data_IF_939636134142
#
_entry.id   IF_939636134142
#
_cell.length_a   1.000
_cell.length_b   1.000
_cell.length_c   1.000
_cell.angle_alpha   90.00
_cell.angle_beta   90.00
_cell.angle_gamma   90.00
#
_symmetry.space_group_name_H-M   'P 1'
#
loop_
_entity.id
_entity.type
_entity.pdbx_description
1 polymer ?
#
# COMPACT_ATOMS: atom_id res chain seq x y z
N UNK A 1 4.12 26.76 6.48
CA UNK A 1 3.61 25.41 5.81
C UNK A 1 2.98 25.00 5.19
N UNK A 2 3.02 24.61 3.49
CA UNK A 2 1.42 24.15 3.23
C UNK A 2 1.13 22.65 3.82
N UNK A 3 -0.19 23.20 4.06
CA UNK A 3 -1.02 21.14 4.46
C UNK A 3 -0.92 20.37 3.68
N UNK A 4 -1.13 19.56 3.49
CA UNK A 4 -1.37 18.70 2.34
C UNK A 4 -2.56 18.83 1.79
N UNK A 5 -2.30 19.22 -0.07
CA UNK A 5 -3.37 19.39 -0.49
C UNK A 5 -4.25 18.74 -0.88
N UNK A 6 -5.54 18.98 -0.77
CA UNK A 6 -6.50 18.23 -1.78
C UNK A 6 -5.97 17.52 -3.21
N UNK A 7 -5.62 17.97 -3.67
CA UNK A 7 -4.79 17.68 -4.98
C UNK A 7 -3.95 16.31 -4.56
N UNK A 8 -2.88 16.01 -3.85
CA UNK A 8 -2.53 14.57 -3.33
C UNK A 8 -3.08 13.65 -2.56
N UNK A 9 -4.24 14.35 -2.47
CA UNK A 9 -5.32 12.89 -1.82
C UNK A 9 -5.79 12.61 -2.71
N UNK A 10 -6.05 13.49 -3.94
CA UNK A 10 -6.85 12.70 -4.83
C UNK A 10 -6.37 12.36 -6.21
N UNK A 11 -5.08 12.71 -6.35
CA UNK A 11 -3.79 11.10 -6.68
C UNK A 11 -3.81 10.21 -6.31
N UNK A 12 -3.55 9.88 -4.91
CA UNK A 12 -4.07 8.78 -4.55
C UNK A 12 -5.41 7.63 -4.26
N UNK A 13 -6.27 8.09 -4.79
CA UNK A 13 -7.96 8.07 -4.90
C UNK A 13 -7.71 7.91 -6.30
N UNK A 14 -7.35 8.66 -7.17
CA UNK A 14 -7.24 7.96 -8.75
C UNK A 14 -6.51 7.10 -8.99
N UNK A 15 -5.51 6.39 -8.34
CA UNK A 15 -4.31 5.77 -8.43
C UNK A 15 -5.08 4.50 -7.53
N UNK A 16 -6.04 4.83 -6.26
CA UNK A 16 -6.90 3.53 -6.15
C UNK A 16 -7.96 2.85 -6.72
N UNK A 17 -8.28 3.72 -7.58
CA UNK A 17 -9.11 3.45 -8.84
C UNK A 17 -8.46 2.75 -9.59
N UNK A 18 -7.58 3.31 -10.05
CA UNK A 18 -6.76 2.50 -11.20
C UNK A 18 -6.04 1.32 -10.30
N UNK A 19 -5.72 0.85 -9.25
CA UNK A 19 -5.51 -0.58 -9.09
C UNK A 19 -7.05 -1.53 -9.09
N UNK A 20 -8.29 -0.99 -8.77
CA UNK A 20 -9.30 -1.61 -9.54
C UNK A 20 -9.17 -2.13 -10.33
N UNK A 21 -9.14 -1.02 -11.66
CA UNK A 21 -9.21 -1.90 -12.91
C UNK A 21 -7.71 -2.90 -12.70
N UNK A 22 -6.58 -2.47 -12.87
CA UNK A 22 -5.57 -3.95 -12.87
C UNK A 22 -5.88 -4.75 -11.95
N UNK A 23 -6.63 -4.80 -10.91
CA UNK A 23 -7.54 -5.79 -10.19
C UNK A 23 -8.11 -6.88 -10.73
N UNK A 24 -9.39 -6.42 -11.95
CA UNK A 24 -10.10 -6.64 -12.49
C UNK A 24 -9.38 -7.61 -13.50
N UNK A 25 -8.37 -6.89 -14.31
CA UNK A 25 -7.27 -7.41 -15.39
C UNK A 25 -6.59 -8.39 -15.16
N UNK A 26 -6.33 -8.60 -13.83
CA UNK A 26 -5.46 -9.57 -13.08
C UNK A 26 -6.32 -10.95 -12.60
N UNK A 27 -7.28 -10.53 -12.29
CA UNK A 27 -8.56 -11.38 -11.89
C UNK A 27 -8.86 -12.28 -13.07
N UNK A 28 -9.06 -11.88 -14.46
CA UNK A 28 -9.48 -12.13 -16.04
C UNK A 28 -8.24 -13.51 -16.15
N UNK A 29 -7.05 -12.59 -15.95
CA UNK A 29 -5.80 -13.52 -16.55
C UNK A 29 -5.94 -14.60 -16.01
N UNK A 30 -6.17 -14.73 -14.05
CA UNK A 30 -5.77 -15.77 -13.70
C UNK A 30 -7.29 -17.18 -13.74
N UNK A 31 -8.08 -16.60 -14.14
CA UNK A 31 -9.70 -17.43 -14.20
C UNK A 31 -9.31 -17.98 -16.00
N UNK A 32 -8.24 -17.66 -16.73
CA UNK A 32 -7.86 -18.29 -17.64
C UNK A 32 -6.55 -19.42 -17.48
N UNK A 33 -5.68 -18.69 -17.03
CA UNK A 33 -4.79 -19.37 -16.67
C UNK A 33 -4.64 -20.69 -15.77
N UNK A 34 -5.38 -20.52 -14.65
CA UNK A 34 -6.09 -21.71 -13.64
C UNK A 34 -7.31 -22.19 -13.84
N UNK A 35 -7.48 -23.02 -14.83
CA UNK A 35 -8.91 -23.23 -14.64
C UNK A 35 -9.69 -24.05 -13.73
N UNK A 36 -9.41 -23.59 -12.59
CA UNK A 36 -9.52 -24.29 -11.24
C UNK A 36 -9.59 -22.92 -10.32
N UNK A 37 -10.71 -21.91 -9.92
CA UNK A 37 -10.62 -21.21 -9.17
C UNK A 37 -10.59 -21.30 -7.82
N UNK A 38 -10.61 -22.47 -7.61
CA UNK A 38 -10.36 -23.01 -5.77
C UNK A 38 -8.57 -22.93 -5.33
N UNK A 39 -7.87 -23.18 -6.12
CA UNK A 39 -6.48 -23.54 -6.25
C UNK A 39 -5.41 -21.81 -6.43
N UNK A 40 -5.78 -21.10 -6.83
CA UNK A 40 -5.36 -20.15 -7.24
C UNK A 40 -4.98 -19.31 -6.17
N UNK A 41 -5.03 -18.64 -4.76
CA UNK A 41 -4.47 -17.35 -4.39
C UNK A 41 -4.46 -16.35 -5.63
N UNK A 42 -4.81 -15.51 -6.51
CA UNK A 42 -4.42 -14.60 -7.81
C UNK A 42 -3.89 -13.56 -7.23
N UNK A 43 -2.99 -13.03 -8.08
CA UNK A 43 -2.25 -12.11 -8.23
C UNK A 43 -3.90 -11.07 -7.89
N UNK A 44 -4.75 -10.68 -8.66
CA UNK A 44 -5.40 -9.68 -7.98
C UNK A 44 -6.37 -9.52 -6.16
N UNK A 45 -5.65 -10.77 -5.58
CA UNK A 45 -6.23 -10.50 -4.37
C UNK A 45 -5.06 -9.86 -3.31
N UNK A 46 -3.45 -9.79 -4.23
CA UNK A 46 -2.25 -8.20 -3.22
C UNK A 46 -3.33 -7.42 -4.07
N UNK A 47 -3.79 -6.73 -5.16
CA UNK A 47 -4.12 -5.62 -5.52
C UNK A 47 -5.22 -5.33 -4.85
N UNK A 48 -6.28 -6.35 -4.12
CA UNK A 48 -6.96 -5.80 -3.27
C UNK A 48 -6.61 -5.16 -2.05
N UNK A 49 -5.54 -6.15 -1.13
CA UNK A 49 -4.52 -5.51 -0.71
C UNK A 49 -3.78 -4.08 -0.46
N UNK A 50 -3.46 -4.11 -1.15
CA UNK A 50 -2.90 -2.82 -2.17
C UNK A 50 -4.40 -1.80 -2.09
N UNK A 51 -5.57 -1.88 -2.62
CA UNK A 51 -6.68 -0.86 -2.28
C UNK A 51 -7.04 -1.29 -0.80
N UNK A 52 -6.55 -1.71 -0.41
CA UNK A 52 -7.67 -1.62 1.11
C UNK A 52 -6.07 -0.92 2.36
N UNK A 53 -5.41 -0.91 2.03
CA UNK A 53 -3.72 -0.69 2.19
C UNK A 53 -4.10 1.20 1.97
N UNK A 54 -4.29 1.32 0.90
CA UNK A 54 -4.55 2.94 0.28
C UNK A 54 -6.02 3.71 0.65
N UNK A 55 -6.96 2.59 0.74
CA UNK A 55 -8.10 3.47 1.51
C UNK A 55 -7.85 3.77 3.16
N UNK A 56 -6.96 2.97 3.56
CA UNK A 56 -6.74 2.95 5.59
C UNK A 56 -6.02 4.34 5.06
N UNK A 57 -4.97 4.08 4.49
CA UNK A 57 -3.50 5.07 4.60
C UNK A 57 -4.11 7.04 4.46
N UNK A 58 -5.39 6.98 3.67
CA UNK A 58 -6.16 7.86 3.02
C UNK A 58 -7.00 8.54 3.94
N UNK A 59 -7.42 7.24 4.54
CA UNK A 59 -8.63 7.97 6.24
C UNK A 59 -8.09 8.39 7.31
N UNK A 60 -6.40 7.88 7.31
CA UNK A 60 -5.13 7.93 8.47
C UNK A 60 -4.65 9.57 8.45
N UNK A 61 -4.74 10.05 7.16
CA UNK A 61 -4.24 11.45 6.73
C UNK A 61 -4.76 12.48 8.37
N UNK A 62 -6.09 12.81 7.83
CA UNK A 62 -6.99 14.20 8.28
C UNK A 62 -7.17 13.55 10.27
N UNK A 63 -6.57 11.99 10.31
CA UNK A 63 -6.57 11.62 11.80
C UNK A 63 -5.22 12.20 12.39
N UNK A 64 -4.11 12.32 11.83
CA UNK A 64 -2.70 12.59 12.10
C UNK A 64 -2.47 11.39 12.78
N UNK A 65 -2.87 10.24 12.78
CA UNK A 65 -2.62 8.71 12.92
C UNK A 65 -0.78 8.13 12.27
N UNK A 66 0.04 9.05 13.18
CA UNK A 66 1.64 9.10 12.15
C UNK A 66 2.46 7.83 12.18
N UNK A 67 1.49 6.88 13.74
CA UNK A 67 2.05 5.01 13.74
C UNK A 67 1.13 4.29 12.64
N UNK A 68 -0.03 4.58 12.48
CA UNK A 68 -0.76 3.89 11.75
C UNK A 68 0.19 4.64 10.27
N UNK A 69 0.28 5.34 9.98
CA UNK A 69 0.63 5.60 8.23
C UNK A 69 2.15 4.55 8.30
N UNK A 70 3.18 4.20 9.22
CA UNK A 70 4.24 3.79 9.43
C UNK A 70 4.15 2.38 9.06
N UNK A 71 2.83 1.96 10.05
CA UNK A 71 2.54 -0.04 9.69
C UNK A 71 2.12 0.37 8.01
N UNK A 72 1.01 0.84 7.45
CA UNK A 72 1.20 0.96 6.14
C UNK A 72 1.65 0.98 5.17
N UNK A 73 2.62 2.32 5.50
CA UNK A 73 3.68 2.12 4.47
C UNK A 73 4.16 0.65 4.51
N UNK A 74 4.72 0.09 5.78
CA UNK A 74 5.40 -1.21 5.41
C UNK A 74 4.22 -2.36 4.97
N UNK A 75 3.27 -2.25 4.81
CA UNK A 75 2.28 -3.38 4.73
C UNK A 75 2.53 -3.13 3.13
N UNK A 76 2.16 -1.46 2.52
CA UNK A 76 2.57 -1.51 1.35
C UNK A 76 3.74 -1.93 0.08
N UNK A 77 4.86 -1.74 1.22
CA UNK A 77 6.31 -2.13 0.98
C UNK A 77 5.96 -4.13 0.33
N UNK A 78 5.50 -4.39 1.67
CA UNK A 78 5.13 -5.76 1.63
C UNK A 78 4.52 -6.59 0.47
N UNK A 79 3.18 -5.69 -0.29
CA UNK A 79 2.83 -6.09 -1.15
C UNK A 79 3.53 -5.54 -2.65
N UNK A 80 4.61 -4.64 -2.59
CA UNK A 80 5.09 -4.29 -3.39
C UNK A 80 6.37 -5.90 -3.84
N UNK A 81 7.17 -5.90 -2.58
CA UNK A 81 7.96 -6.98 -3.00
C UNK A 81 7.18 -8.57 -3.27
N UNK A 82 5.92 -8.40 -2.77
CA UNK A 82 4.94 -10.17 -3.14
C UNK A 82 4.41 -9.82 -4.59
N UNK A 83 4.48 -8.81 -5.00
CA UNK A 83 3.81 -8.86 -6.51
C UNK A 83 5.00 -8.50 -7.54
N UNK A 84 6.49 -7.92 -6.74
CA UNK A 84 7.36 -8.00 -7.66
C UNK A 84 8.09 -9.84 -7.72
N UNK A 85 8.41 -10.34 -6.42
CA UNK A 85 8.74 -11.47 -6.51
C UNK A 85 7.58 -12.72 -7.27
N UNK A 86 6.54 -12.43 -7.66
CA UNK A 86 5.38 -12.96 -8.35
C UNK A 86 5.98 -12.78 -9.73
N UNK A 87 6.27 -11.32 -10.08
CA UNK A 87 6.32 -11.33 -11.66
C UNK A 87 7.75 -12.28 -11.56
N UNK A 88 8.60 -12.37 -10.73
CA UNK A 88 10.32 -13.45 -10.91
C UNK A 88 9.86 -14.48 -11.39
N UNK A 89 9.04 -15.04 -10.01
CA UNK A 89 8.80 -16.60 -10.10
C UNK A 89 7.26 -16.89 -9.43
N UNK A 90 6.38 -16.86 -10.91
CA UNK A 90 5.29 -16.75 -11.26
C UNK A 90 4.73 -18.41 -10.41
N UNK A 91 3.62 -18.19 -9.68
CA UNK A 91 2.97 -19.50 -9.22
C UNK A 91 3.96 -19.90 -7.60
N UNK A 92 4.84 -19.09 -7.76
CA UNK A 92 5.50 -19.58 -6.28
C UNK A 92 5.73 -18.72 -5.04
N UNK A 93 5.07 -17.41 -5.29
CA UNK A 93 4.44 -16.94 -4.33
C UNK A 93 3.85 -16.69 -3.62
N UNK A 94 2.39 -15.60 -4.32
CA UNK A 94 1.50 -15.52 -3.52
C UNK A 94 0.57 -16.88 -3.28
N UNK A 95 0.09 -17.85 -4.22
CA UNK A 95 -0.33 -19.05 -3.56
C UNK A 95 0.33 -19.37 -2.28
N UNK A 96 1.69 -19.97 -2.31
CA UNK A 96 1.97 -20.72 -1.11
C UNK A 96 2.10 -19.97 0.02
N UNK A 97 2.37 -18.43 -0.15
CA UNK A 97 2.37 -17.26 1.42
C UNK A 97 0.86 -17.47 1.68
N UNK A 98 0.27 -16.93 1.10
CA UNK A 98 -1.32 -16.64 1.91
C UNK A 98 -2.19 -17.96 1.62
N UNK A 99 -2.12 -18.58 1.10
CA UNK A 99 -2.59 -20.14 1.55
C UNK A 99 -2.29 -20.91 2.32
N UNK A 100 -1.21 -21.36 2.18
CA UNK A 100 -0.20 -22.46 3.13
C UNK A 100 0.49 -21.70 4.12
N UNK A 101 0.57 -20.40 4.13
CA UNK A 101 1.76 -20.00 5.24
C UNK A 101 3.44 -19.67 5.11
N UNK A 102 3.70 -20.20 4.06
CA UNK A 102 4.89 -20.29 4.13
C UNK A 102 5.95 -19.00 4.04
N UNK A 103 6.71 -19.30 4.44
CA UNK A 103 7.46 -17.88 4.72
C UNK A 103 9.02 -18.48 3.02
N UNK A 104 9.46 -16.77 2.93
CA UNK A 104 10.05 -17.20 1.66
C UNK A 104 11.31 -18.15 1.35
N UNK A 105 11.81 -18.11 2.28
CA UNK A 105 12.91 -19.02 2.86
C UNK A 105 12.72 -20.29 2.59
N UNK A 106 11.46 -20.58 3.03
CA UNK A 106 10.59 -22.08 2.89
C UNK A 106 10.08 -22.44 1.40
N UNK A 107 10.01 -21.35 0.07
CA UNK A 107 9.77 -21.42 -1.03
C UNK A 107 11.65 -21.97 -1.82
N UNK A 108 12.26 -21.19 -1.18
CA UNK A 108 13.61 -21.59 -1.81
C UNK A 108 13.75 -19.81 -2.37
N UNK A 109 13.20 -18.98 -2.01
CA UNK A 109 13.50 -17.49 -2.71
C UNK A 109 14.33 -16.60 -1.70
N UNK A 110 14.70 -15.60 -2.67
CA UNK A 110 15.33 -14.47 -2.26
C UNK A 110 14.96 -14.06 -0.99
N UNK A 111 15.79 -13.49 -0.22
CA UNK A 111 15.14 -12.72 1.41
C UNK A 111 14.29 -11.51 0.60
N UNK A 112 13.58 -10.94 1.67
CA UNK A 112 12.74 -9.55 1.83
C UNK A 112 13.98 -8.53 0.97
N UNK A 113 14.95 -8.29 2.35
CA UNK A 113 15.66 -7.93 1.43
C UNK A 113 16.45 -7.79 0.43
N UNK A 114 17.21 -8.95 -0.23
CA UNK A 114 17.21 -8.95 -1.68
C UNK A 114 16.59 -8.34 -2.53
N UNK A 115 15.28 -8.19 -2.60
CA UNK A 115 14.16 -7.75 -3.36
C UNK A 115 13.80 -6.54 -2.75
N UNK A 116 13.93 -6.07 -1.90
CA UNK A 116 14.02 -4.82 -1.50
C UNK A 116 15.44 -4.15 -2.10
N UNK A 117 17.24 -4.59 -2.61
CA UNK A 117 17.84 -3.72 -2.72
C UNK A 117 17.61 -3.95 -4.53
N UNK A 118 17.38 -5.19 -4.79
CA UNK A 118 16.96 -4.88 -6.61
C UNK A 118 15.59 -4.09 -7.24
N UNK A 119 14.69 -3.39 -6.01
CA UNK A 119 13.82 -2.42 -6.45
C UNK A 119 14.22 -0.90 -5.63
N UNK A 120 15.38 -0.98 -5.51
CA UNK A 120 15.88 0.44 -5.05
C UNK A 120 16.70 1.46 -6.23
N UNK A 121 17.18 0.48 -7.27
CA UNK A 121 17.35 1.46 -8.45
C UNK A 121 16.30 2.47 -9.15
N UNK A 122 14.70 1.31 -9.07
CA UNK A 122 13.89 2.41 -9.10
C UNK A 122 13.21 3.41 -7.42
N UNK A 123 13.29 2.81 -6.86
CA UNK A 123 12.93 4.08 -5.48
C UNK A 123 13.85 4.41 -4.60
N UNK A 124 15.00 4.84 -4.63
CA UNK A 124 16.03 4.86 -3.87
C UNK A 124 16.42 5.08 -2.56
N UNK A 125 14.91 5.64 -2.02
CA UNK A 125 14.69 5.51 -0.64
C UNK A 125 14.08 4.37 0.01
N UNK A 126 13.59 3.24 -0.88
CA UNK A 126 12.71 1.89 -0.37
C UNK A 126 13.57 1.08 1.16
N UNK A 127 14.80 0.89 0.56
CA UNK A 127 15.49 0.14 1.76
C UNK A 127 15.42 1.21 3.30
N UNK A 128 15.88 2.67 3.10
CA UNK A 128 15.72 3.55 4.16
C UNK A 128 14.33 3.05 5.11
N UNK A 129 13.01 3.65 3.54
CA UNK A 129 11.79 4.02 4.66
C UNK A 129 11.49 2.30 4.94
N UNK A 130 12.06 1.07 4.69
CA UNK A 130 11.71 -0.48 5.30
C UNK A 130 11.81 -0.70 6.59
N UNK A 131 13.32 0.16 6.45
CA UNK A 131 14.03 0.23 7.98
C UNK A 131 13.44 0.89 8.93
N UNK A 132 12.94 2.24 8.83
CA UNK A 132 12.30 3.37 9.09
C UNK A 132 10.82 2.87 9.72
N UNK A 133 10.25 2.27 9.04
CA UNK A 133 8.78 1.29 9.14
C UNK A 133 8.33 0.02 10.02
N UNK A 134 10.14 -0.44 9.99
CA UNK A 134 10.20 -1.73 10.57
C UNK A 134 10.77 -1.37 12.19
N UNK A 135 10.96 -0.39 12.42
CA UNK A 135 11.22 0.28 13.82
C UNK A 135 10.12 0.62 14.37
N UNK A 136 8.84 1.02 13.74
CA UNK A 136 7.39 1.87 14.30
C UNK A 136 7.13 0.09 14.49
N UNK A 137 6.96 -0.91 13.53
CA UNK A 137 6.39 -1.85 13.99
C UNK A 137 6.15 -3.14 15.24
N UNK A 138 7.85 -2.67 15.29
CA UNK A 138 8.02 -3.61 16.05
C UNK A 138 8.72 -2.51 17.41
N UNK A 139 8.34 -3.47 18.70
CA UNK A 139 8.57 -2.16 19.99
C UNK A 139 9.94 -1.87 20.25
N UNK A 140 10.01 -0.30 19.78
CA UNK A 140 11.04 0.03 20.11
C UNK A 140 11.03 1.62 20.61
N UNK A 141 12.26 2.14 20.70
CA UNK A 141 12.30 3.78 21.28
C UNK A 141 11.43 4.05 20.46
N UNK A 142 11.66 4.64 18.82
CA UNK A 142 10.95 5.00 18.31
C UNK A 142 9.24 4.95 18.09
N UNK A 143 9.42 3.49 18.33
CA UNK A 143 7.60 3.71 17.76
C UNK A 143 7.00 3.86 19.67
N UNK A 144 7.79 4.08 20.59
CA UNK A 144 7.45 4.35 22.27
C UNK A 144 7.32 5.70 21.80
N UNK A 145 8.09 6.34 21.42
CA UNK A 145 8.45 7.96 21.54
C UNK A 145 7.46 8.35 20.93
N UNK A 146 6.50 8.00 19.67
CA UNK A 146 5.62 8.75 18.63
C UNK A 146 4.38 8.47 19.09
N UNK A 147 4.17 6.92 20.10
CA UNK A 147 3.07 6.47 20.51
C UNK A 147 2.82 7.48 22.16
N UNK A 148 3.85 7.89 22.46
CA UNK A 148 3.55 8.64 23.84
C UNK A 148 3.58 10.15 23.40
N UNK A 149 4.08 10.75 21.82
CA UNK A 149 3.98 12.07 21.98
C UNK A 149 2.41 12.13 21.18
N UNK A 150 1.58 11.07 20.17
CA UNK A 150 0.57 11.28 20.18
C UNK A 150 -0.64 11.03 21.47
N UNK A 151 -0.42 10.08 22.60
CA UNK A 151 -0.92 10.06 23.60
C UNK A 151 -0.93 11.41 24.51
N UNK A 152 0.17 12.21 24.52
CA UNK A 152 0.40 13.62 25.38
C UNK A 152 -0.34 14.57 24.42
N UNK A 153 -0.42 14.45 22.97
CA UNK A 153 -1.48 15.73 22.65
C UNK A 153 -2.80 15.41 22.69
N UNK A 154 -3.15 14.29 23.11
CA UNK A 154 -4.83 13.80 23.24
C UNK A 154 -5.03 14.42 24.34
N UNK A 155 -3.90 14.23 25.95
CA UNK A 155 -4.64 14.28 27.01
C UNK A 155 -4.13 16.10 27.12
N UNK A 156 -3.56 16.49 26.39
CA UNK A 156 -3.18 18.28 26.24
C UNK A 156 -4.53 18.76 25.85
N UNK A 157 -5.48 18.33 25.15
CA UNK A 157 -6.76 18.63 24.32
C UNK A 157 -7.61 18.61 25.25
N UNK A 158 -7.61 17.59 26.63
CA UNK A 158 -8.33 17.39 27.58
C UNK A 158 -8.48 18.33 28.87
N UNK A 159 -7.23 19.19 28.52
CA UNK A 159 -7.00 20.05 29.70
C UNK A 159 -7.51 21.47 29.68
N UNK A 160 -8.08 21.65 31.08
CA UNK A 160 -9.03 22.78 30.87
C UNK A 160 -8.10 24.04 31.16
N UNK A 161 -7.80 25.17 30.19
CA UNK A 161 -7.37 25.76 29.80
C UNK A 161 -7.32 26.99 31.24
N UNK A 162 -8.56 27.06 31.28
CA UNK A 162 -9.08 28.72 32.57
C UNK A 162 -8.37 27.87 33.75
N UNK A 163 -8.25 26.59 34.28
CA UNK A 163 -7.76 26.37 35.55
C UNK A 163 -5.40 26.44 35.64
N UNK A 164 -5.31 26.66 34.70
CA UNK A 164 -3.77 26.56 34.09
C UNK A 164 -3.40 27.86 34.46
N UNK A 165 -1.86 28.00 35.33
CA UNK A 165 -1.40 29.15 34.97
C UNK A 165 -0.44 29.59 33.85
N UNK A 166 -0.71 31.14 33.53
CA UNK A 166 -0.69 31.39 31.94
C UNK A 166 1.03 30.60 31.66
N UNK A 167 2.11 30.50 32.61
CA UNK A 167 3.33 30.12 32.37
C UNK A 167 2.98 28.73 32.05
N UNK A 168 2.71 27.87 32.25
CA UNK A 168 2.27 26.38 32.26
C UNK A 168 1.18 26.41 30.83
N UNK A 169 0.26 27.15 30.35
CA UNK A 169 0.12 27.60 29.19
C UNK A 169 0.25 27.71 28.26
N UNK A 170 1.31 28.57 28.24
CA UNK A 170 2.59 28.97 26.84
C UNK A 170 3.41 27.76 26.64
N UNK A 171 3.45 27.10 27.51
CA UNK A 171 4.55 25.86 27.29
C UNK A 171 3.78 25.24 26.54
N UNK A 172 2.63 24.75 27.21
CA UNK A 172 1.91 23.28 26.52
C UNK A 172 1.21 23.92 25.27
N UNK A 173 0.74 25.13 24.77
CA UNK A 173 0.90 25.84 23.69
C UNK A 173 2.04 25.45 22.67
N UNK A 174 3.15 25.93 23.17
CA UNK A 174 3.86 26.10 22.59
C UNK A 174 4.47 24.16 22.10
N UNK A 175 4.54 23.71 23.06
CA UNK A 175 4.41 21.79 22.68
C UNK A 175 3.32 21.50 21.78
N UNK A 176 2.26 21.67 21.83
CA UNK A 176 1.44 21.09 21.18
C UNK A 176 1.59 21.47 19.60
N UNK A 177 1.71 23.02 19.53
CA UNK A 177 2.49 23.56 17.90
C UNK A 177 3.70 22.81 17.84
N UNK A 178 4.40 23.05 18.21
CA UNK A 178 5.91 21.87 17.64
C UNK A 178 5.56 20.87 17.39
N UNK A 179 4.97 19.97 18.03
CA UNK A 179 4.30 18.39 17.96
C UNK A 179 3.24 18.18 17.31
N UNK A 180 2.35 19.45 16.78
CA UNK A 180 1.33 19.11 15.39
C UNK A 180 2.37 19.44 14.18
N UNK A 181 3.10 20.22 14.21
CA UNK A 181 3.87 20.91 12.78
C UNK A 181 4.59 19.33 12.68
N UNK A 182 5.47 18.83 13.80
CA UNK A 182 6.41 17.88 13.35
C UNK A 182 5.27 16.64 12.47
N UNK A 183 4.48 16.33 13.09
CA UNK A 183 3.11 15.30 12.59
C UNK A 183 2.74 15.65 11.24
N UNK A 184 2.71 16.99 11.01
CA UNK A 184 2.19 17.28 9.65
C UNK A 184 3.09 17.15 8.73
N UNK A 185 4.73 17.34 8.80
CA UNK A 185 5.87 16.98 8.07
C UNK A 185 5.93 15.97 7.86
N UNK A 186 5.58 14.96 8.90
CA UNK A 186 5.97 13.31 8.68
C UNK A 186 4.92 12.85 8.05
N UNK A 187 3.33 13.29 8.08
CA UNK A 187 2.12 12.89 7.10
C UNK A 187 2.57 13.24 5.68
N UNK A 188 2.78 14.25 5.64
CA UNK A 188 3.95 15.11 4.21
C UNK A 188 4.59 14.27 3.52
N UNK A 189 5.71 13.70 4.59
CA UNK A 189 6.75 12.71 3.86
C UNK A 189 6.19 11.16 3.77
N UNK A 190 5.46 10.49 4.34
CA UNK A 190 4.69 9.37 4.30
C UNK A 190 3.96 9.20 3.00
N UNK A 191 3.15 10.38 3.17
CA UNK A 191 2.18 10.47 2.04
C UNK A 191 3.01 10.64 -0.23
N UNK A 192 4.11 11.39 0.37
CA UNK A 192 4.93 11.41 -0.80
C UNK A 192 5.45 9.72 -1.08
N UNK A 193 6.30 9.28 0.41
CA UNK A 193 6.60 8.01 0.30
C UNK A 193 5.17 6.60 -0.84
N UNK A 194 4.53 6.95 -0.08
CA UNK A 194 2.96 5.80 -0.41
C UNK A 194 2.66 6.07 -1.98
N UNK A 195 3.06 7.55 -2.51
CA UNK A 195 2.63 7.68 -4.02
C UNK A 195 3.61 7.19 -4.40
N UNK A 196 5.23 7.49 -4.30
CA UNK A 196 6.06 6.34 -4.74
C UNK A 196 5.97 4.90 -4.96
N UNK A 197 5.76 4.52 -3.67
CA UNK A 197 5.39 2.83 -3.83
C UNK A 197 4.14 2.47 -4.40
N UNK A 198 2.74 3.53 -4.69
CA UNK A 198 1.55 2.94 -5.65
C UNK A 198 2.60 3.28 -7.00
N UNK A 199 3.09 4.29 -7.35
CA UNK A 199 3.87 4.02 -8.91
C UNK A 199 4.49 3.25 -9.26
N UNK A 200 5.31 2.45 -8.62
CA UNK A 200 6.21 1.26 -8.83
C UNK A 200 5.48 -0.34 -8.82
N UNK A 201 4.40 -0.17 -8.07
CA UNK A 201 3.41 -1.10 -7.54
C UNK A 201 2.63 -1.22 -9.49
N UNK A 202 2.15 -0.44 -9.75
CA UNK A 202 1.57 0.12 -10.90
C UNK A 202 2.42 -0.44 -12.33
N UNK A 203 3.44 0.33 -12.13
CA UNK A 203 4.86 -0.69 -12.94
C UNK A 203 4.87 -1.81 -13.20
N UNK A 204 4.73 -2.89 -12.36
CA UNK A 204 4.98 -4.18 -11.86
C UNK A 204 3.56 -5.27 -12.16
N UNK A 205 2.49 -4.11 -12.05
CA UNK A 205 0.92 -4.93 -12.20
C UNK A 205 0.73 -5.03 -13.74
N UNK A 206 1.47 -3.98 -13.90
CA UNK A 206 1.30 -3.82 -15.72
C UNK A 206 2.45 -4.75 -16.41
N UNK A 207 3.23 -4.92 -15.76
CA UNK A 207 4.48 -6.34 -16.46
C UNK A 207 3.54 -7.24 -15.98
N UNK A 208 3.17 -7.63 -14.72
CA UNK A 208 2.32 -8.95 -14.58
C UNK A 208 1.11 -9.19 -15.54
N UNK A 209 0.28 -7.97 -16.20
CA UNK A 209 -1.12 -8.18 -16.84
C UNK A 209 -0.05 -8.66 -18.26
N UNK A 210 1.24 -7.85 -18.78
CA UNK A 210 1.82 -8.16 -19.99
C UNK A 210 2.04 -10.30 -19.99
N UNK A 211 3.12 -10.38 -18.63
CA UNK A 211 3.02 -11.77 -18.67
C UNK A 211 1.99 -12.52 -18.56
N UNK A 212 0.93 -12.27 -18.35
CA UNK A 212 -0.65 -13.18 -18.54
C UNK A 212 -1.08 -13.25 -19.70
N UNK A 213 -1.14 -12.12 -20.61
CA UNK A 213 -1.21 -11.69 -21.59
C UNK A 213 -0.43 -12.62 -22.47
N UNK A 214 0.99 -12.39 -22.71
CA UNK A 214 1.75 -13.39 -23.18
C UNK A 214 1.11 -14.80 -22.99
N UNK A 215 1.27 -15.40 -21.88
CA UNK A 215 1.04 -16.93 -22.44
C UNK A 215 -0.18 -17.07 -22.23
N UNK A 216 -1.21 -16.45 -22.30
CA UNK A 216 -2.59 -16.33 -22.51
C UNK A 216 -2.99 -16.47 -24.04
N UNK A 217 -1.86 -16.23 -25.03
CA UNK A 217 -1.76 -15.79 -26.71
C UNK A 217 -0.78 -16.94 -26.98
N UNK A 218 -0.40 -17.85 -26.02
CA UNK A 218 0.37 -19.00 -27.15
C UNK A 218 -0.56 -20.26 -27.21
N UNK A 219 -2.34 -20.05 -26.40
CA UNK A 219 -3.16 -20.73 -26.88
C UNK A 219 -4.36 -20.52 -27.49
N UNK A 220 -4.82 -20.98 -28.36
CA UNK A 220 -6.04 -20.33 -29.50
C UNK A 220 -7.64 -20.36 -28.40
N UNK A 221 -7.47 -21.19 -27.92
CA UNK A 221 -8.93 -21.60 -26.77
C UNK A 221 -9.00 -20.74 -25.87
N UNK A 222 -7.52 -20.37 -25.27
CA UNK A 222 -7.39 -19.51 -24.14
C UNK A 222 -7.61 -18.03 -24.29
N UNK A 223 -7.44 -17.48 -25.78
CA UNK A 223 -6.90 -16.08 -26.33
C UNK A 223 -8.79 -15.66 -26.82
N UNK A 224 -9.83 -16.74 -27.16
CA UNK A 224 -10.95 -16.53 -26.77
C UNK A 224 -11.64 -16.67 -26.29
N UNK A 225 -11.33 -17.55 -25.05
CA UNK A 225 -12.07 -17.81 -23.48
C UNK A 225 -11.47 -15.66 -22.66
N UNK A 226 -10.82 -15.57 -23.19
CA UNK A 226 -9.70 -14.46 -22.08
C UNK A 226 -10.66 -13.34 -23.34
N UNK A 227 -11.04 -13.02 -24.07
CA UNK A 227 -11.71 -11.77 -24.96
C UNK A 227 -12.95 -12.07 -24.21
N UNK A 228 -13.70 -13.55 -24.54
CA UNK A 228 -14.74 -13.08 -23.91
C UNK A 228 -15.44 -12.22 -21.91
N UNK A 229 -14.32 -13.05 -21.70
CA UNK A 229 -14.41 -12.70 -19.92
C UNK A 229 -14.24 -11.24 -20.12
N UNK A 230 -13.11 -10.99 -20.94
CA UNK A 230 -12.62 -9.59 -20.56
C UNK A 230 -14.20 -8.71 -21.18
N UNK A 231 -14.44 -9.03 -21.79
CA UNK A 231 -15.53 -8.25 -22.96
C UNK A 231 -16.73 -8.21 -21.79
N UNK A 232 -17.12 -9.44 -21.15
CA UNK A 232 -17.96 -9.07 -19.92
C UNK A 232 -17.75 -8.38 -18.85
N UNK A 233 -16.66 -8.40 -18.54
CA UNK A 233 -15.90 -7.87 -17.37
C UNK A 233 -15.83 -5.99 -17.76
N UNK A 234 -15.96 -5.92 -18.96
CA UNK A 234 -15.63 -4.41 -19.42
C UNK A 234 -17.06 -3.75 -19.52
N UNK A 235 -18.06 -4.83 -20.20
CA UNK A 235 -19.60 -4.64 -19.80
C UNK A 235 -19.95 -3.93 -18.56
N UNK A 236 -19.54 -4.87 -17.51
CA UNK A 236 -20.20 -4.35 -16.33
C UNK A 236 -19.25 -2.98 -15.96
N UNK A 237 -18.38 -3.13 -16.12
CA UNK A 237 -17.75 -1.97 -16.01
C UNK A 237 -18.08 -0.59 -16.13
N UNK A 238 -18.77 -0.73 -17.40
CA UNK A 238 -19.22 0.57 -18.14
C UNK A 238 -20.89 0.54 -17.70
N UNK A 239 -21.42 -0.56 -17.03
CA UNK A 239 -22.44 -0.09 -16.29
C UNK A 239 -22.39 0.22 -14.72
N UNK A 240 -21.18 0.43 -14.45
CA UNK A 240 -21.47 0.52 -12.68
C UNK A 240 -20.71 2.40 -13.03
N UNK A 241 -20.21 3.12 -14.21
CA UNK A 241 -19.74 4.55 -14.19
C UNK A 241 -21.15 5.17 -14.76
N UNK A 242 -20.55 6.05 -13.52
CA UNK A 242 -21.90 6.74 -13.85
C UNK A 242 -21.47 7.67 -15.52
N UNK A 243 -23.00 7.77 -15.66
CA UNK A 243 -22.41 8.29 -17.07
C UNK A 243 -22.60 9.62 -17.29
N UNK A 244 -21.67 10.47 -17.48
CA UNK A 244 -20.94 12.06 -17.73
C UNK A 244 -22.77 12.94 -18.09
#
# INVERSE_FOLDING_TARGET
>A
MKPITKKQLLNLDEMTSYFTELGRLLDVGDIVLYDDSTKAASVSILIQNVIAVNRCFIKSIPLKESLLNKVLLRLQIQNLIFLYAETKYPLKVVNPIFQKGKAFNQLGLPSLSSFIEELEPEFKRLKALWNECCGYVHPSDSSLQLASAEHSLRLLSEVDESKQKPEILEQLKAFIFLTTEAQKESAKKDSKDMFHLNLLLIKIANKQIALQKAVVWTNAKNRRFYKKVLADKVRMINLELPKE
#
